data_IF_720220983905
#
_entry.id   IF_720220983905
#
_cell.length_a   1.000
_cell.length_b   1.000
_cell.length_c   1.000
_cell.angle_alpha   90.00
_cell.angle_beta   90.00
_cell.angle_gamma   90.00
#
_symmetry.space_group_name_H-M   'P 1'
#
loop_
_entity.id
_entity.type
_entity.pdbx_description
1 polymer ?
#
# COMPACT_ATOMS: atom_id res chain seq x y z
N UNK A 1 -11.29 11.07 11.83
CA UNK A 1 -10.54 10.38 10.95
C UNK A 1 -12.40 9.05 10.28
N UNK A 2 -12.36 9.74 8.91
CA UNK A 2 -13.68 8.63 8.21
C UNK A 2 -13.58 7.69 7.58
N UNK A 3 -13.86 6.58 8.14
CA UNK A 3 -14.04 5.30 6.95
C UNK A 3 -14.69 5.50 6.19
N UNK A 4 -14.13 5.30 4.79
CA UNK A 4 -14.67 5.03 3.45
C UNK A 4 -14.65 3.68 3.11
N UNK A 5 -15.36 2.80 2.27
CA UNK A 5 -14.99 1.61 1.23
C UNK A 5 -14.97 2.29 -0.26
N UNK A 6 -13.96 1.49 -0.83
CA UNK A 6 -13.78 1.72 -2.08
C UNK A 6 -13.30 0.48 -2.88
N UNK A 7 -13.65 0.18 -4.17
CA UNK A 7 -12.99 -0.63 -5.00
C UNK A 7 -12.23 0.27 -5.95
N UNK A 8 -10.56 -0.37 -5.81
CA UNK A 8 -10.10 0.92 -6.47
C UNK A 8 -8.60 -0.71 -7.01
N UNK A 9 -8.27 -0.12 -8.12
CA UNK A 9 -7.32 -0.85 -8.95
C UNK A 9 -6.14 0.15 -8.94
N UNK A 10 -5.02 0.12 -8.29
CA UNK A 10 -3.60 0.31 -8.59
C UNK A 10 -2.39 -0.13 -9.58
N UNK A 11 -2.03 0.51 -10.44
CA UNK A 11 -0.71 0.30 -11.12
C UNK A 11 0.21 0.98 -10.95
N UNK A 12 1.19 0.35 -10.54
CA UNK A 12 2.25 0.33 -9.91
C UNK A 12 3.61 -0.19 -10.72
N UNK A 13 5.31 0.34 -10.97
CA UNK A 13 6.10 0.09 -10.75
C UNK A 13 7.03 0.06 -9.38
N UNK A 14 7.71 -0.83 -9.46
CA UNK A 14 8.40 -1.02 -7.89
C UNK A 14 9.45 -2.08 -7.46
N UNK A 15 9.98 -2.01 -7.14
CA UNK A 15 10.87 -2.69 -5.98
C UNK A 15 10.52 -3.59 -4.70
N UNK A 16 10.87 -5.27 -5.48
CA UNK A 16 10.60 -5.92 -4.60
C UNK A 16 11.56 -5.97 -3.29
N UNK A 17 10.62 -5.98 -2.09
CA UNK A 17 11.63 -6.21 -0.97
C UNK A 17 11.32 -7.39 0.09
N UNK A 18 11.48 -7.99 0.73
CA UNK A 18 11.37 -8.79 1.90
C UNK A 18 11.90 -8.64 3.11
N UNK A 19 11.54 -9.06 4.01
CA UNK A 19 11.76 -8.52 6.06
C UNK A 19 11.20 -8.67 6.70
N UNK A 20 11.48 -9.14 7.59
CA UNK A 20 10.60 -9.00 9.22
C UNK A 20 9.32 -8.05 9.15
N UNK A 21 8.42 -8.37 9.33
CA UNK A 21 7.30 -7.02 9.58
C UNK A 21 7.54 -6.02 10.49
N UNK A 22 8.05 -6.47 11.96
CA UNK A 22 8.67 -5.42 12.56
C UNK A 22 9.74 -4.27 11.74
N UNK A 23 10.19 -4.62 10.77
CA UNK A 23 11.84 -3.56 10.46
C UNK A 23 11.04 -2.92 9.35
N UNK A 24 9.38 -3.34 8.93
CA UNK A 24 8.96 -3.03 7.70
C UNK A 24 9.08 -1.08 7.64
N UNK A 25 9.09 -0.43 9.21
CA UNK A 25 9.47 1.08 9.11
C UNK A 25 10.59 1.80 8.47
N UNK A 26 11.71 0.69 8.91
CA UNK A 26 13.38 0.94 8.26
C UNK A 26 13.26 0.56 6.56
N UNK A 27 12.87 -0.86 6.26
CA UNK A 27 12.95 -1.48 4.79
C UNK A 27 12.38 -0.94 3.67
N UNK A 28 10.76 0.08 4.16
CA UNK A 28 10.33 0.02 2.87
C UNK A 28 10.85 1.75 2.84
N UNK A 29 10.90 2.41 3.59
CA UNK A 29 11.69 3.97 3.37
C UNK A 29 12.77 3.95 2.37
N UNK A 30 13.67 2.60 2.57
CA UNK A 30 15.15 2.40 2.08
C UNK A 30 14.60 1.80 0.70
N UNK A 31 13.64 1.40 0.44
CA UNK A 31 13.07 1.03 -0.72
C UNK A 31 13.10 1.89 -1.70
N UNK A 32 12.24 2.80 -1.10
CA UNK A 32 11.64 4.16 -1.35
C UNK A 32 12.29 4.79 -2.18
N UNK A 33 13.74 4.80 -1.48
CA UNK A 33 14.64 5.81 -1.91
C UNK A 33 15.57 5.15 -3.41
N UNK A 34 15.57 3.72 -3.26
CA UNK A 34 16.00 2.86 -4.78
C UNK A 34 15.38 3.44 -5.50
N UNK A 35 14.00 3.39 -5.61
CA UNK A 35 13.20 3.26 -6.42
C UNK A 35 13.02 5.09 -7.34
N UNK A 36 13.30 6.30 -6.58
CA UNK A 36 13.40 7.50 -6.60
C UNK A 36 15.04 7.49 -7.77
N UNK A 37 15.64 6.88 -7.29
CA UNK A 37 17.14 6.37 -8.01
C UNK A 37 16.82 5.99 -9.49
N UNK A 38 16.17 4.78 -9.45
CA UNK A 38 15.94 4.40 -10.97
C UNK A 38 14.57 4.49 -11.58
N UNK A 39 13.92 5.87 -11.29
CA UNK A 39 12.70 6.30 -11.53
C UNK A 39 12.96 7.11 -12.89
N UNK A 40 14.00 7.88 -13.50
CA UNK A 40 14.42 8.29 -14.54
C UNK A 40 14.29 7.47 -15.86
N UNK A 41 13.76 6.03 -15.94
CA UNK A 41 13.41 5.25 -17.23
C UNK A 41 12.07 4.67 -16.64
N UNK A 42 11.22 5.85 -16.26
CA UNK A 42 9.67 5.41 -16.00
C UNK A 42 8.79 6.50 -16.58
N UNK A 43 8.14 5.93 -18.10
CA UNK A 43 7.11 6.77 -18.48
C UNK A 43 5.68 6.29 -17.70
N UNK A 44 5.00 7.42 -17.49
CA UNK A 44 3.90 7.61 -17.30
C UNK A 44 3.25 7.77 -15.69
N UNK A 45 4.14 8.19 -15.21
CA UNK A 45 4.43 8.28 -14.07
C UNK A 45 3.21 9.41 -13.39
N UNK A 46 2.43 8.67 -12.56
CA UNK A 46 1.22 9.54 -11.95
C UNK A 46 1.95 10.72 -11.03
N UNK A 47 2.79 10.52 -10.46
CA UNK A 47 3.87 11.74 -9.85
C UNK A 47 3.54 11.30 -8.29
N UNK A 48 3.10 10.17 -7.87
CA UNK A 48 2.81 9.66 -6.55
C UNK A 48 3.41 8.00 -5.98
N UNK A 49 4.33 8.12 -5.21
CA UNK A 49 4.96 6.86 -4.42
C UNK A 49 3.80 6.12 -3.75
N UNK A 50 4.13 4.59 -4.07
CA UNK A 50 3.04 3.95 -3.62
C UNK A 50 3.77 2.87 -2.82
N UNK A 51 3.44 2.00 -1.69
CA UNK A 51 3.47 0.80 -1.10
C UNK A 51 2.99 0.29 -1.18
N UNK A 52 3.08 -1.54 -0.89
CA UNK A 52 1.72 -2.72 -1.21
C UNK A 52 2.59 -3.53 -0.54
N UNK A 53 2.21 -4.31 0.65
CA UNK A 53 2.47 -5.30 1.38
C UNK A 53 2.09 -6.26 2.09
N UNK A 54 2.34 -7.18 2.20
CA UNK A 54 1.62 -8.46 3.17
C UNK A 54 1.60 -7.72 3.82
N UNK A 55 -0.20 -8.14 4.50
CA UNK A 55 -0.47 -8.17 5.94
C UNK A 55 -0.23 -9.39 7.15
N UNK A 56 0.42 -9.23 8.33
CA UNK A 56 0.18 -10.38 8.80
C UNK A 56 -0.78 -11.15 8.95
N UNK A 57 -0.70 -12.73 8.33
CA UNK A 57 -1.31 -13.48 8.88
C UNK A 57 -1.86 -14.08 9.66
N UNK A 58 -0.87 -14.11 10.57
CA UNK A 58 -0.92 -15.52 12.09
C UNK A 58 0.15 -14.66 13.07
N UNK A 59 0.06 -15.23 14.15
CA UNK A 59 1.15 -14.98 15.42
C UNK A 59 2.50 -15.26 14.41
N UNK A 60 2.84 -16.15 14.20
CA UNK A 60 4.19 -17.10 13.74
C UNK A 60 3.98 -16.13 12.37
N UNK A 61 3.95 -15.64 11.19
CA UNK A 61 4.25 -15.12 10.44
C UNK A 61 5.05 -13.74 10.49
N UNK A 62 6.46 -13.84 10.95
CA UNK A 62 7.17 -13.17 11.41
C UNK A 62 8.08 -12.07 9.78
N UNK A 63 8.10 -13.08 8.49
CA UNK A 63 8.45 -12.16 7.45
C UNK A 63 7.45 -11.65 6.54
N UNK A 64 7.59 -10.91 5.84
CA UNK A 64 6.44 -10.32 4.94
C UNK A 64 7.25 -9.75 3.23
N UNK A 65 6.36 -10.25 2.12
CA UNK A 65 6.96 -9.48 0.87
C UNK A 65 6.42 -7.60 1.36
N UNK A 66 7.19 -7.06 0.20
CA UNK A 66 6.37 -5.52 0.06
C UNK A 66 6.85 -5.25 -1.33
N UNK A 67 6.29 -4.00 -2.14
CA UNK A 67 6.60 -3.46 -3.13
C UNK A 67 6.68 -1.83 -2.70
N UNK A 68 7.69 -1.10 -3.24
CA UNK A 68 7.72 0.06 -3.16
C UNK A 68 7.72 1.02 -4.59
N UNK A 69 7.32 1.75 -5.08
CA UNK A 69 6.98 1.74 -6.00
C UNK A 69 6.72 3.64 -6.74
N UNK A 70 6.30 3.85 -7.97
CA UNK A 70 5.23 4.46 -8.39
C UNK A 70 3.99 4.41 -9.16
N UNK A 71 2.88 4.96 -8.66
CA UNK A 71 1.75 5.20 -9.19
C UNK A 71 2.09 5.26 -10.69
N UNK A 72 1.34 4.68 -11.48
CA UNK A 72 1.42 4.91 -13.51
C UNK A 72 -0.07 4.57 -13.55
N UNK A 73 -0.13 5.34 -14.78
CA UNK A 73 -1.82 5.23 -15.67
C UNK A 73 -2.03 4.86 -16.26
N UNK A 74 -0.91 3.85 -17.03
CA UNK A 74 -1.33 2.72 -18.14
C UNK A 74 -0.71 1.92 -17.80
N UNK A 75 -0.89 0.76 -18.28
CA UNK A 75 0.46 -0.86 -18.38
C UNK A 75 1.37 -0.27 -18.83
N UNK A 76 2.20 -1.08 -18.21
CA UNK A 76 3.65 -1.01 -18.95
C UNK A 76 4.06 -2.41 -19.31
N UNK A 77 4.55 -2.27 -20.91
CA UNK A 77 5.31 -3.46 -21.12
C UNK A 77 7.05 -3.59 -21.06
N UNK A 78 7.57 -2.53 -20.62
CA UNK A 78 8.63 -2.14 -20.10
C UNK A 78 9.19 -1.44 -19.17
N UNK A 79 10.17 -2.48 -18.15
CA UNK A 79 10.16 -1.42 -16.83
C UNK A 79 11.76 -0.90 -16.75
N UNK A 80 12.04 -0.54 -15.65
CA UNK A 80 13.50 -0.66 -15.67
C UNK A 80 14.13 -1.59 -15.11
N UNK A 81 15.71 -2.18 -15.18
CA UNK A 81 16.32 -3.11 -14.70
C UNK A 81 16.33 -3.41 -13.24
N UNK A 82 15.86 -4.44 -12.81
CA UNK A 82 15.16 -4.68 -11.33
C UNK A 82 14.13 -3.95 -10.75
N UNK A 83 12.96 -3.55 -12.05
CA UNK A 83 11.68 -3.20 -11.28
C UNK A 83 10.62 -4.20 -11.76
N UNK A 84 9.76 -4.19 -11.42
CA UNK A 84 8.47 -4.71 -11.64
C UNK A 84 7.59 -4.20 -12.06
N UNK A 85 6.22 -4.11 -12.66
CA UNK A 85 5.37 -3.58 -13.17
C UNK A 85 3.74 -4.63 -12.25
N UNK A 86 3.20 -4.19 -11.90
CA UNK A 86 1.83 -4.95 -10.95
C UNK A 86 0.98 -3.93 -10.92
N UNK A 87 -0.29 -4.79 -11.01
CA UNK A 87 -1.94 -4.22 -10.79
C UNK A 87 -2.25 -5.13 -9.38
N UNK A 88 -3.14 -4.30 -8.57
CA UNK A 88 -3.49 -4.54 -7.67
C UNK A 88 -4.55 -4.32 -7.37
N UNK A 89 -5.89 -5.00 -7.70
CA UNK A 89 -7.15 -4.61 -7.51
C UNK A 89 -8.48 -5.49 -6.78
N UNK A 90 -9.13 -5.09 -5.16
CA UNK A 90 -9.60 -5.26 -4.02
C UNK A 90 -10.51 -4.16 -4.12
N UNK A 91 -11.17 -4.60 -2.85
CA UNK A 91 -11.80 -4.05 -2.04
C UNK A 91 -11.49 -3.29 -1.20
N UNK A 92 -11.73 -2.06 -0.27
CA UNK A 92 -10.73 -1.17 0.94
C UNK A 92 -11.63 -0.66 1.59
N UNK A 93 -11.31 -0.48 2.82
CA UNK A 93 -11.26 0.66 3.89
C UNK A 93 -10.32 1.56 3.62
N UNK A 94 -10.65 2.69 3.53
CA UNK A 94 -9.58 3.63 3.53
C UNK A 94 -9.89 4.68 4.18
N UNK A 95 -8.45 5.22 4.30
CA UNK A 95 -8.89 6.88 5.26
C UNK A 95 -7.25 7.62 5.26
N UNK A 96 -7.18 8.65 5.29
CA UNK A 96 -6.17 9.77 4.78
C UNK A 96 -6.04 10.32 6.47
N UNK A 97 -4.19 10.19 6.67
CA UNK A 97 -3.74 11.27 7.76
C UNK A 97 -2.83 11.35 7.36
N UNK A 98 -1.45 11.83 8.54
CA UNK A 98 -0.79 12.16 8.37
C UNK A 98 0.86 10.68 8.31
N UNK A 99 2.02 11.14 7.85
CA UNK A 99 3.22 10.38 8.12
C UNK A 99 3.45 10.41 9.41
N UNK A 100 3.77 11.74 10.17
CA UNK A 100 4.01 11.73 11.29
C UNK A 100 3.42 10.49 12.65
N UNK A 101 2.17 10.11 12.24
CA UNK A 101 1.02 9.45 12.86
C UNK A 101 0.64 7.99 12.30
N UNK A 102 1.78 7.45 11.08
CA UNK A 102 1.41 6.60 10.44
C UNK A 102 0.90 5.22 11.26
N UNK A 103 1.63 4.77 12.50
CA UNK A 103 1.24 3.50 12.93
C UNK A 103 -0.36 4.01 13.62
N UNK A 104 -0.46 4.84 14.09
CA UNK A 104 -1.81 5.38 14.80
C UNK A 104 -2.97 5.57 14.09
N UNK A 105 -2.65 5.86 12.69
CA UNK A 105 -3.58 6.09 11.75
C UNK A 105 -3.82 4.34 10.89
N UNK A 106 -2.75 3.85 11.03
CA UNK A 106 -3.28 1.82 10.96
C UNK A 106 -4.39 1.53 11.70
N UNK A 107 -3.75 1.69 12.78
CA UNK A 107 -4.36 1.21 14.41
C UNK A 107 -5.94 1.74 14.38
N UNK A 108 -6.16 3.00 14.33
CA UNK A 108 -7.29 3.68 13.94
C UNK A 108 -8.52 2.96 12.86
N UNK A 109 -7.38 3.45 11.85
CA UNK A 109 -8.71 2.48 10.53
C UNK A 109 -8.88 0.87 10.82
N UNK A 110 -7.88 0.17 10.95
CA UNK A 110 -8.15 -1.44 11.66
C UNK A 110 -9.32 -1.37 12.39
N UNK A 111 -9.14 -0.45 13.70
CA UNK A 111 -10.04 -0.75 14.71
C UNK A 111 -12.01 -0.02 14.13
N UNK A 112 -11.93 1.18 13.37
CA UNK A 112 -13.23 1.43 12.68
C UNK A 112 -13.74 0.40 11.54
N UNK A 113 -12.85 -0.19 10.81
CA UNK A 113 -12.96 -1.42 10.30
C UNK A 113 -13.93 -2.49 10.64
N UNK A 114 -12.97 -2.97 11.68
CA UNK A 114 -13.84 -4.13 12.33
C UNK A 114 -15.26 -3.66 13.45
N UNK A 115 -15.34 -3.02 13.50
CA UNK A 115 -16.20 -1.99 14.49
C UNK A 115 -17.35 -1.96 13.78
N UNK A 116 -17.12 -1.73 12.62
CA UNK A 116 -18.52 -1.29 11.59
C UNK A 116 -18.60 -2.54 10.47
N UNK A 117 -18.37 -3.96 10.95
CA UNK A 117 -18.56 -5.49 10.97
C UNK A 117 -17.91 -5.72 9.08
N UNK A 118 -16.28 -5.12 9.59
CA UNK A 118 -15.99 -5.58 8.21
C UNK A 118 -15.13 -6.54 8.70
N UNK A 119 -14.13 -7.05 7.87
CA UNK A 119 -13.51 -8.56 7.91
C UNK A 119 -11.97 -8.26 6.73
N UNK A 120 -11.35 -8.24 7.59
CA UNK A 120 -9.79 -7.94 6.84
C UNK A 120 -9.52 -9.10 6.20
N UNK A 121 -9.11 -8.40 4.66
CA UNK A 121 -8.98 -10.04 3.74
C UNK A 121 -7.51 -10.02 3.68
N UNK A 122 -6.32 -11.20 4.64
CA UNK A 122 -5.55 -11.18 5.01
C UNK A 122 -4.49 -11.91 3.51
N UNK A 123 -5.22 -12.44 2.79
CA UNK A 123 -4.35 -12.74 1.20
C UNK A 123 -4.21 -12.02 0.50
N UNK A 124 -4.88 -10.57 0.27
CA UNK A 124 -4.61 -9.71 -0.14
C UNK A 124 -3.43 -8.40 0.47
N UNK A 125 -2.79 -7.83 -0.46
CA UNK A 125 -1.79 -6.02 -0.31
C UNK A 125 -2.48 -5.30 0.77
N UNK A 126 -1.96 -5.01 1.58
CA UNK A 126 -2.35 -3.51 2.26
C UNK A 126 -1.79 -2.34 1.45
N UNK A 127 -1.84 -1.90 1.49
CA UNK A 127 -1.73 -0.26 -0.02
C UNK A 127 -1.56 1.14 1.01
N UNK A 128 -0.71 1.57 0.62
CA UNK A 128 0.09 2.94 1.05
C UNK A 128 0.09 3.89 -0.20
N UNK A 129 -0.33 5.12 -0.14
CA UNK A 129 -0.13 5.89 -0.72
C UNK A 129 -0.07 7.22 -0.66
N UNK A 130 1.10 7.76 -0.87
CA UNK A 130 1.98 8.63 -0.28
C UNK A 130 1.67 10.61 -0.72
N UNK A 131 1.39 11.43 -0.50
CA UNK A 131 0.55 12.41 -1.19
C UNK A 131 1.57 13.48 -0.48
N UNK A 132 2.59 14.40 -1.24
CA UNK A 132 2.99 15.47 -0.66
C UNK A 132 2.06 16.59 -0.41
N UNK A 133 2.33 17.34 0.90
CA UNK A 133 1.62 17.97 1.01
C UNK A 133 2.30 19.40 1.68
N UNK A 134 2.12 20.68 1.76
CA UNK A 134 3.05 21.57 1.96
C UNK A 134 3.20 21.92 3.51
N UNK A 135 2.62 21.15 4.24
CA UNK A 135 2.83 21.22 5.68
C UNK A 135 3.45 19.89 6.07
N UNK A 136 3.61 19.28 5.22
CA UNK A 136 4.18 17.39 5.89
C UNK A 136 3.81 16.22 4.65
N UNK A 137 4.01 15.23 4.36
CA UNK A 137 3.28 14.11 4.00
C UNK A 137 2.12 13.80 4.26
N UNK A 138 1.43 13.50 3.53
CA UNK A 138 -0.11 12.39 3.97
C UNK A 138 -0.25 11.45 3.57
N UNK A 139 -0.59 10.40 3.84
CA UNK A 139 -0.87 9.29 3.36
C UNK A 139 -2.35 8.86 3.30
N UNK A 140 -2.81 8.02 2.53
CA UNK A 140 -3.98 7.54 2.45
C UNK A 140 -3.78 5.72 2.50
N UNK A 141 -4.58 5.12 2.90
CA UNK A 141 -4.09 3.97 3.95
C UNK A 141 -5.18 2.75 2.86
N UNK A 142 -5.09 1.93 2.60
CA UNK A 142 -6.55 0.79 2.42
C UNK A 142 -6.10 0.03 2.18
N UNK A 143 -6.83 -0.59 3.36
CA UNK A 143 -7.40 -2.21 4.28
C UNK A 143 -7.99 -2.88 3.07
N UNK A 144 -7.13 -4.43 2.58
CA UNK A 144 -8.29 -5.30 1.63
C UNK A 144 -9.45 -5.69 2.86
N UNK A 145 -10.61 -5.72 2.22
CA UNK A 145 -11.48 -6.18 2.61
C UNK A 145 -12.12 -7.00 2.45
N UNK A 146 -12.13 -8.62 2.67
CA UNK A 146 -13.05 -9.65 2.23
C UNK A 146 -14.43 -9.13 1.97
N UNK A 147 -14.94 -9.85 0.59
CA UNK A 147 -15.97 -9.43 0.27
C UNK A 147 -17.10 -9.79 0.93
N UNK A 148 -18.21 -9.25 1.24
CA UNK A 148 -19.23 -10.08 2.23
C UNK A 148 -19.74 -10.61 0.90
N UNK A 149 -20.07 -12.34 0.80
CA UNK A 149 -21.10 -12.84 0.14
C UNK A 149 -22.37 -12.52 0.20
N UNK A 150 -23.13 -11.73 -0.26
CA UNK A 150 -24.24 -11.06 -0.43
C UNK A 150 -25.64 -12.10 -0.68
N UNK A 151 -24.74 -13.40 -1.53
CA UNK A 151 -25.55 -14.15 -2.02
C UNK A 151 -26.12 -15.33 -1.25
N UNK A 152 -25.75 -15.02 0.18
CA UNK A 152 -26.92 -15.66 1.13
C UNK A 152 -27.71 -14.67 1.58
#
# INVERSE_FOLDING_TARGET
>A
MKLKTVNKQFRLVGVKGKGAFEKFGTLVPKAAQEVIVRSGGIESVAGKEIAVFEPKKSHDHLEGEFYVGLLVDIPLDKVPLGMTYMEVLGHYATARGTMEDLQGLHAALLKQTMESGFHINREEYIVEVYIPADTGEEVDIYLPLLRHNTAG
#
